data_IF_689525696821
#
_entry.id   IF_689525696821
#
_cell.length_a   1.000
_cell.length_b   1.000
_cell.length_c   1.000
_cell.angle_alpha   90.00
_cell.angle_beta   90.00
_cell.angle_gamma   90.00
#
_symmetry.space_group_name_H-M   'P 1'
#
loop_
_entity.id
_entity.type
_entity.pdbx_description
1 polymer ?
#
# COMPACT_ATOMS: atom_id res chain seq x y z
N UNK A 1 -53.93 31.84 35.32
CA UNK A 1 -52.78 32.89 35.85
C UNK A 1 -52.52 32.21 36.81
N UNK A 2 -50.86 32.24 37.56
CA UNK A 2 -50.44 31.46 38.35
C UNK A 2 -50.20 29.84 38.36
N UNK A 3 -49.08 29.31 37.99
CA UNK A 3 -47.51 30.11 38.07
C UNK A 3 -46.84 29.18 37.84
N UNK A 4 -45.58 30.00 36.82
CA UNK A 4 -44.23 29.25 36.17
C UNK A 4 -43.76 28.67 37.50
N UNK A 5 -43.45 27.22 37.35
CA UNK A 5 -42.59 27.05 38.13
C UNK A 5 -40.99 26.71 37.71
N UNK A 6 -39.87 27.95 37.59
CA UNK A 6 -38.82 28.19 37.51
C UNK A 6 -37.85 27.96 38.35
N UNK A 7 -36.62 27.00 38.08
CA UNK A 7 -35.45 27.20 38.51
C UNK A 7 -35.28 26.53 40.02
N UNK A 8 -34.68 25.43 40.06
CA UNK A 8 -34.02 24.60 41.21
C UNK A 8 -32.46 24.39 40.60
N UNK A 9 -32.02 25.17 40.52
CA UNK A 9 -30.48 25.13 40.44
C UNK A 9 -29.49 24.20 41.33
N UNK A 10 -29.27 23.34 40.61
CA UNK A 10 -27.68 22.82 41.38
C UNK A 10 -27.24 21.61 40.14
N UNK A 11 -26.08 22.43 39.55
CA UNK A 11 -24.89 21.48 39.02
C UNK A 11 -24.19 21.12 39.81
N UNK A 12 -23.58 19.60 40.17
CA UNK A 12 -22.88 19.42 40.37
C UNK A 12 -21.72 18.27 39.71
N UNK A 13 -20.79 18.85 38.63
CA UNK A 13 -20.40 17.79 38.19
C UNK A 13 -19.88 16.23 38.28
N UNK A 14 -20.10 15.85 37.87
CA UNK A 14 -19.71 14.26 37.91
C UNK A 14 -18.87 14.09 36.91
N UNK A 15 -17.56 14.55 36.95
CA UNK A 15 -16.15 13.51 36.08
C UNK A 15 -16.51 12.14 35.73
N UNK A 16 -16.75 12.08 34.70
CA UNK A 16 -16.18 10.55 34.70
C UNK A 16 -16.72 10.10 33.02
N UNK A 17 -15.24 9.69 32.71
CA UNK A 17 -15.52 8.94 31.45
C UNK A 17 -15.46 9.42 29.72
N UNK A 18 -14.63 10.11 29.27
CA UNK A 18 -13.76 9.35 28.04
C UNK A 18 -14.71 7.79 27.54
N UNK A 19 -16.03 8.49 26.64
CA UNK A 19 -15.88 7.14 26.06
C UNK A 19 -14.85 8.14 24.60
N UNK A 20 -14.10 7.66 24.34
CA UNK A 20 -13.10 8.14 22.99
C UNK A 20 -14.03 7.48 22.10
N UNK A 21 -14.37 8.15 21.46
CA UNK A 21 -14.67 8.27 19.16
C UNK A 21 -13.73 7.79 19.04
N UNK A 22 -13.84 6.62 19.21
CA UNK A 22 -13.11 5.36 17.94
C UNK A 22 -13.24 6.26 17.00
N UNK A 23 -12.86 7.19 16.33
CA UNK A 23 -13.35 7.08 14.46
C UNK A 23 -12.70 5.76 14.17
N UNK A 24 -14.20 5.36 13.83
CA UNK A 24 -14.43 3.85 12.66
C UNK A 24 -13.15 4.35 11.44
N UNK A 25 -11.97 3.86 11.43
CA UNK A 25 -11.15 3.89 10.33
C UNK A 25 -11.40 2.59 9.42
N UNK A 26 -12.54 3.48 8.56
CA UNK A 26 -13.35 2.27 7.73
C UNK A 26 -11.94 1.95 7.15
N UNK A 27 -11.73 0.34 7.42
CA UNK A 27 -10.26 -0.39 6.62
C UNK A 27 -10.98 -0.09 5.29
N UNK A 28 -9.38 0.15 4.35
CA UNK A 28 -9.35 -0.31 2.80
C UNK A 28 -9.83 -1.54 2.43
N UNK A 29 -10.98 -1.99 1.46
CA UNK A 29 -11.30 -3.11 1.15
C UNK A 29 -9.86 -3.30 0.81
N UNK A 30 -9.60 -4.91 1.01
CA UNK A 30 -7.90 -5.29 0.54
C UNK A 30 -8.32 -5.29 -1.11
N UNK A 31 -8.04 -4.72 -1.99
CA UNK A 31 -7.66 -4.45 -3.06
C UNK A 31 -6.23 -5.17 -3.56
N UNK A 32 -6.39 -6.31 -4.57
CA UNK A 32 -5.29 -6.45 -5.15
C UNK A 32 -4.55 -5.50 -5.58
N UNK A 33 -3.36 -5.17 -5.11
CA UNK A 33 -2.51 -3.95 -5.56
C UNK A 33 -2.28 -3.63 -7.13
N UNK A 34 -2.71 -2.75 -7.68
CA UNK A 34 -2.92 -2.86 -9.47
C UNK A 34 -1.51 -2.59 -9.50
N UNK A 35 0.01 -2.59 -8.51
CA UNK A 35 1.38 -2.70 -9.29
C UNK A 35 1.42 -3.86 -9.08
N UNK A 36 2.76 -4.33 -9.54
CA UNK A 36 3.41 -5.91 -9.49
C UNK A 36 4.86 -5.29 -9.49
N UNK A 37 5.68 -5.84 -8.59
CA UNK A 37 7.10 -5.82 -8.28
C UNK A 37 7.70 -7.22 -9.46
N UNK A 38 8.33 -6.79 -10.37
CA UNK A 38 8.69 -7.89 -10.85
C UNK A 38 10.20 -8.11 -11.48
N UNK A 39 11.25 -8.79 -11.84
CA UNK A 39 12.58 -9.09 -11.82
C UNK A 39 13.15 -8.71 -13.12
N UNK A 40 13.86 -8.35 -13.35
CA UNK A 40 14.32 -8.69 -15.32
C UNK A 40 15.64 -9.42 -14.60
N UNK A 41 15.98 -10.42 -15.49
CA UNK A 41 16.96 -11.20 -15.44
C UNK A 41 17.78 -10.99 -16.51
N UNK A 42 19.21 -10.88 -16.37
CA UNK A 42 19.89 -10.83 -17.18
C UNK A 42 20.09 -11.75 -18.44
N UNK A 43 20.48 -11.58 -20.03
CA UNK A 43 20.34 -12.71 -20.88
C UNK A 43 21.69 -13.33 -20.76
N UNK A 44 22.74 -12.58 -19.89
CA UNK A 44 24.24 -13.29 -20.19
C UNK A 44 24.16 -14.41 -19.12
N UNK A 45 23.18 -15.06 -18.28
CA UNK A 45 23.34 -16.01 -17.08
C UNK A 45 24.03 -15.34 -16.21
N UNK A 46 24.52 -14.42 -15.78
CA UNK A 46 25.05 -13.46 -14.59
C UNK A 46 24.81 -13.74 -13.16
N UNK A 47 22.98 -13.66 -13.30
CA UNK A 47 22.78 -13.69 -12.14
C UNK A 47 22.22 -12.63 -11.47
N UNK A 48 22.54 -11.15 -12.23
CA UNK A 48 21.82 -9.97 -12.01
C UNK A 48 20.70 -9.57 -12.50
N UNK A 49 20.13 -8.87 -11.88
CA UNK A 49 18.74 -8.55 -12.17
C UNK A 49 18.37 -6.90 -11.67
N UNK A 50 17.29 -6.22 -12.04
CA UNK A 50 16.55 -5.37 -11.77
C UNK A 50 15.64 -5.55 -11.21
N UNK A 51 14.39 -4.35 -10.56
CA UNK A 51 13.34 -4.56 -9.90
C UNK A 51 12.66 -3.50 -10.42
N UNK A 52 11.31 -3.52 -10.97
CA UNK A 52 10.42 -2.78 -11.44
C UNK A 52 9.10 -3.13 -10.98
N UNK A 53 8.52 -1.96 -10.79
CA UNK A 53 7.04 -1.91 -10.78
C UNK A 53 6.31 -1.58 -12.12
N UNK A 54 5.26 -2.63 -12.68
CA UNK A 54 4.49 -2.81 -13.36
C UNK A 54 3.01 -3.14 -13.42
N UNK A 55 2.57 -2.32 -13.72
CA UNK A 55 0.94 -2.87 -14.05
C UNK A 55 0.43 -4.17 -13.71
N UNK A 56 -0.63 -5.06 -14.08
CA UNK A 56 -0.82 -6.79 -14.13
C UNK A 56 -0.95 -6.79 -15.20
N UNK A 57 -1.97 -5.65 -15.66
CA UNK A 57 -2.64 -5.95 -17.84
C UNK A 57 -1.59 -5.47 -18.53
N UNK A 58 -0.31 -4.88 -18.22
CA UNK A 58 0.80 -4.91 -19.16
C UNK A 58 1.62 -6.03 -19.70
N UNK A 59 2.19 -6.27 -20.99
CA UNK A 59 3.00 -7.39 -21.46
C UNK A 59 4.47 -7.47 -20.61
N UNK A 60 4.97 -8.44 -21.18
CA UNK A 60 6.35 -8.71 -20.49
C UNK A 60 7.07 -7.49 -20.99
N UNK A 61 8.52 -7.64 -19.89
CA UNK A 61 9.13 -6.48 -20.82
C UNK A 61 10.18 -7.10 -20.68
N UNK A 62 10.96 -6.16 -21.80
CA UNK A 62 12.05 -6.61 -22.70
C UNK A 62 12.89 -5.31 -22.39
N UNK A 63 14.35 -5.47 -22.08
CA UNK A 63 15.11 -4.10 -22.34
C UNK A 63 16.74 -4.22 -22.16
N UNK A 64 17.57 -3.30 -22.93
CA UNK A 64 18.66 -3.37 -23.00
C UNK A 64 19.85 -2.67 -22.12
N UNK A 65 19.90 -2.79 -20.95
CA UNK A 65 20.85 -2.37 -19.83
C UNK A 65 22.07 -3.07 -19.83
N UNK A 66 22.70 -2.15 -18.73
CA UNK A 66 24.07 -2.26 -18.66
C UNK A 66 24.12 -3.34 -17.47
N UNK A 67 24.94 -4.46 -17.35
CA UNK A 67 25.31 -5.33 -16.64
C UNK A 67 26.74 -5.38 -16.17
N UNK A 68 26.69 -5.11 -14.11
CA UNK A 68 27.98 -4.50 -14.29
C UNK A 68 29.12 -5.83 -13.83
N UNK A 69 28.89 -7.31 -14.31
CA UNK A 69 29.36 -8.11 -14.22
C UNK A 69 30.05 -8.36 -15.54
N UNK A 70 29.28 -7.80 -16.92
CA UNK A 70 29.67 -8.23 -18.32
C UNK A 70 30.34 -6.92 -18.55
N UNK A 71 30.01 -5.83 -18.03
CA UNK A 71 30.75 -4.65 -18.74
C UNK A 71 29.87 -4.20 -19.81
N UNK A 72 28.97 -4.85 -20.16
CA UNK A 72 28.20 -4.33 -21.62
C UNK A 72 27.10 -3.87 -21.29
N UNK A 73 26.48 -3.34 -22.24
CA UNK A 73 24.74 -3.48 -22.27
C UNK A 73 23.97 -4.82 -23.17
N UNK A 74 23.27 -5.22 -21.78
CA UNK A 74 22.78 -6.66 -22.41
C UNK A 74 21.32 -6.71 -22.08
N UNK A 75 20.65 -7.74 -23.13
CA UNK A 75 19.16 -7.89 -22.83
C UNK A 75 18.90 -8.59 -21.28
N UNK A 76 17.48 -7.62 -21.16
CA UNK A 76 17.42 -8.05 -20.02
C UNK A 76 15.78 -8.75 -20.03
N UNK A 77 15.30 -10.03 -19.58
CA UNK A 77 13.96 -10.57 -19.63
C UNK A 77 13.15 -10.80 -18.41
N UNK A 78 11.92 -9.76 -18.29
CA UNK A 78 11.15 -10.58 -17.21
C UNK A 78 10.87 -11.69 -16.98
N UNK A 79 11.15 -12.27 -15.93
CA UNK A 79 10.59 -13.86 -15.15
C UNK A 79 9.58 -13.95 -14.91
N UNK A 80 8.33 -14.94 -14.87
CA UNK A 80 7.53 -15.15 -14.88
C UNK A 80 7.22 -15.78 -13.21
N UNK A 81 6.73 -14.93 -12.29
CA UNK A 81 6.53 -15.39 -11.06
C UNK A 81 5.87 -16.79 -11.05
N UNK A 82 6.83 -17.88 -10.82
CA UNK A 82 5.77 -19.38 -10.22
C UNK A 82 5.00 -18.72 -8.87
N UNK A 83 3.32 -19.15 -9.45
CA UNK A 83 2.96 -19.45 -7.86
C UNK A 83 3.21 -20.54 -7.62
N UNK A 84 3.24 -20.71 -6.28
CA UNK A 84 3.41 -21.76 -5.44
C UNK A 84 2.12 -22.13 -4.54
#
# INVERSE_FOLDING_TARGET
>A
MAKKGDDFFSNPFPFSCQCAAWTDVEAPIVAKARLMNVRLISMAMTGFFYTFKRPRTSPMMGMLKYDPIVRKKVLFLETKKRSK
#
